data_IF_215259513922
#
_entry.id   IF_215259513922
#
_cell.length_a   1.000
_cell.length_b   1.000
_cell.length_c   1.000
_cell.angle_alpha   90.00
_cell.angle_beta   90.00
_cell.angle_gamma   90.00
#
_symmetry.space_group_name_H-M   'P 1'
#
loop_
_entity.id
_entity.type
_entity.pdbx_description
1 polymer ?
#
# COMPACT_ATOMS: atom_id res chain seq x y z
N UNK A 1 11.85 5.08 2.28
CA UNK A 1 11.88 5.21 1.02
C UNK A 1 10.77 4.40 0.25
N UNK A 2 10.29 4.86 -1.04
CA UNK A 2 8.81 3.56 -1.53
C UNK A 2 9.84 2.29 -1.37
N UNK A 3 10.74 1.87 -2.00
CA UNK A 3 11.65 0.83 -1.78
C UNK A 3 12.18 0.45 -0.63
N UNK A 4 12.17 0.84 0.51
CA UNK A 4 12.66 0.09 1.76
C UNK A 4 11.27 -0.18 2.57
N UNK A 5 9.98 0.23 2.11
CA UNK A 5 8.75 0.11 1.69
C UNK A 5 8.20 -1.16 1.13
N UNK A 6 8.48 -1.58 0.32
CA UNK A 6 8.10 -2.70 -0.56
C UNK A 6 9.25 -3.18 -0.26
N UNK A 7 10.48 -3.45 0.23
CA UNK A 7 11.03 -4.20 1.13
C UNK A 7 10.47 -5.25 2.12
N UNK A 8 10.19 -4.22 2.89
CA UNK A 8 9.42 -4.10 4.38
C UNK A 8 7.87 -4.93 4.23
N UNK A 9 6.95 -4.93 3.24
CA UNK A 9 5.68 -5.30 3.30
C UNK A 9 6.15 -6.99 2.57
N UNK A 10 7.19 -7.09 1.75
CA UNK A 10 7.70 -8.45 1.27
C UNK A 10 8.13 -9.48 2.09
N UNK A 11 8.89 -8.84 3.34
CA UNK A 11 9.15 -9.34 4.50
C UNK A 11 8.49 -10.12 5.33
N UNK A 12 7.19 -9.30 5.55
CA UNK A 12 6.09 -9.30 6.38
C UNK A 12 5.17 -10.23 5.19
N UNK A 13 5.03 -10.36 4.19
CA UNK A 13 4.19 -11.50 3.26
C UNK A 13 5.09 -12.55 3.39
N UNK A 14 6.23 -12.90 3.14
CA UNK A 14 7.24 -13.65 3.28
C UNK A 14 7.43 -14.68 4.72
N UNK A 15 6.91 -13.72 5.74
CA UNK A 15 6.93 -14.26 6.95
C UNK A 15 8.61 -14.47 7.67
N UNK A 16 9.03 -13.37 7.05
CA UNK A 16 10.26 -13.38 7.67
C UNK A 16 11.02 -12.20 8.40
N UNK A 17 10.36 -11.39 9.20
CA UNK A 17 10.12 -10.78 10.45
C UNK A 17 10.46 -11.52 11.43
N UNK A 18 11.38 -10.29 12.48
CA UNK A 18 11.82 -11.20 13.95
C UNK A 18 10.52 -11.41 14.76
N UNK A 19 8.89 -11.51 14.02
CA UNK A 19 7.95 -11.71 14.69
C UNK A 19 7.79 -12.95 14.58
N UNK A 20 6.64 -13.48 15.55
CA UNK A 20 6.02 -14.97 15.42
C UNK A 20 4.98 -15.19 14.05
N UNK A 21 5.10 -15.98 13.66
CA UNK A 21 4.52 -16.71 12.64
C UNK A 21 2.99 -15.75 12.58
N UNK A 22 2.41 -16.43 13.65
CA UNK A 22 0.99 -16.52 13.88
C UNK A 22 0.74 -14.51 14.27
N UNK A 23 1.88 -13.34 14.96
CA UNK A 23 1.71 -12.62 14.77
C UNK A 23 1.60 -11.44 13.24
N UNK A 24 2.57 -12.26 12.77
CA UNK A 24 2.46 -11.31 11.10
C UNK A 24 1.16 -11.86 10.43
N UNK A 25 0.67 -13.12 10.54
CA UNK A 25 -0.28 -13.65 9.67
C UNK A 25 -1.84 -12.55 10.56
N UNK A 26 -1.67 -12.25 11.80
CA UNK A 26 -2.79 -11.46 12.36
C UNK A 26 -2.54 -10.04 11.82
N UNK A 27 -1.60 -9.54 11.81
CA UNK A 27 -1.25 -8.16 11.04
C UNK A 27 -1.80 -8.21 9.54
N UNK A 28 -1.47 -9.41 8.76
CA UNK A 28 -1.58 -9.53 7.40
C UNK A 28 -3.12 -9.53 7.07
N UNK A 29 -4.00 -10.21 8.45
CA UNK A 29 -5.82 -10.40 8.04
C UNK A 29 -6.34 -9.04 8.35
N UNK A 30 -4.96 -8.24 9.75
CA UNK A 30 -5.82 -7.00 9.90
C UNK A 30 -5.66 -5.75 8.40
N UNK A 31 -4.64 -6.13 7.50
CA UNK A 31 -4.70 -5.46 7.01
C UNK A 31 -5.16 -5.33 5.06
N UNK A 32 -6.12 -6.54 5.52
CA UNK A 32 -7.14 -6.73 4.56
C UNK A 32 -7.94 -5.39 4.32
N UNK A 33 -7.71 -4.76 3.01
CA UNK A 33 -8.86 -3.64 3.03
C UNK A 33 -9.68 -3.93 1.99
N UNK A 34 -9.93 -4.50 0.80
CA UNK A 34 -10.49 -4.91 -0.33
C UNK A 34 -9.94 -6.59 -0.89
N UNK A 35 -11.35 -7.08 -0.97
CA UNK A 35 -11.92 -8.39 -1.32
C UNK A 35 -12.55 -8.40 -2.33
N UNK A 36 -11.93 -8.52 -3.92
CA UNK A 36 -12.35 -8.31 -4.50
C UNK A 36 -12.46 -9.95 -5.79
N UNK A 37 -13.00 -9.82 -7.00
CA UNK A 37 -12.98 -10.99 -7.75
C UNK A 37 -11.80 -11.88 -8.35
N UNK A 38 -11.12 -12.56 -7.41
CA UNK A 38 -9.92 -13.17 -8.12
C UNK A 38 -8.69 -12.42 -7.71
N UNK A 39 -9.11 -11.35 -6.84
CA UNK A 39 -7.42 -11.10 -6.06
C UNK A 39 -8.21 -10.21 -4.26
N UNK A 40 -6.90 -9.98 -3.48
CA UNK A 40 -7.42 -9.46 -2.45
C UNK A 40 -5.83 -8.34 -2.25
N UNK A 41 -6.62 -6.90 -1.84
CA UNK A 41 -5.60 -5.79 -1.16
C UNK A 41 -5.02 -6.23 -0.20
N UNK A 42 -4.15 -6.34 0.52
CA UNK A 42 -3.57 -6.41 1.93
C UNK A 42 -2.93 -4.47 1.86
N UNK A 43 -3.29 -4.01 2.85
CA UNK A 43 -2.56 -2.17 2.58
C UNK A 43 -2.49 -1.68 4.24
N UNK A 44 -1.73 -0.78 4.03
CA UNK A 44 -1.81 0.05 5.57
C UNK A 44 -1.66 1.82 4.40
N UNK A 45 -2.81 2.84 5.06
CA UNK A 45 -2.25 3.54 4.46
C UNK A 45 -1.05 4.73 5.84
N UNK A 46 -0.53 5.98 5.60
CA UNK A 46 0.22 6.39 6.59
C UNK A 46 0.13 7.68 6.31
N UNK A 47 0.24 8.89 7.08
CA UNK A 47 -0.19 10.52 6.68
C UNK A 47 0.75 10.99 8.07
N UNK A 48 2.11 11.66 7.26
CA UNK A 48 3.18 12.77 7.94
C UNK A 48 3.21 13.95 7.64
N UNK A 49 3.64 14.78 8.55
CA UNK A 49 3.68 16.57 7.85
C UNK A 49 5.13 16.69 8.54
N UNK A 50 6.02 16.97 7.03
CA UNK A 50 7.82 17.35 7.18
C UNK A 50 7.96 18.73 6.43
N UNK A 51 8.51 19.75 6.79
CA UNK A 51 8.99 20.46 6.07
C UNK A 51 8.11 21.36 5.40
N UNK A 52 6.97 21.52 5.81
CA UNK A 52 6.12 21.97 5.12
C UNK A 52 4.72 21.50 4.28
N UNK A 53 5.73 19.91 4.09
CA UNK A 53 4.66 18.74 3.18
C UNK A 53 3.97 18.45 4.15
N UNK A 54 2.27 17.97 3.23
CA UNK A 54 1.99 16.85 4.06
C UNK A 54 2.38 15.52 2.93
N UNK A 55 2.13 14.53 4.06
CA UNK A 55 3.42 13.15 3.13
C UNK A 55 2.40 11.72 3.66
N UNK A 56 1.61 11.20 2.16
CA UNK A 56 0.52 10.59 2.41
C UNK A 56 1.15 9.24 1.55
N UNK A 57 1.06 8.06 2.41
CA UNK A 57 1.94 6.94 2.53
C UNK A 57 0.46 5.84 1.88
N UNK A 58 0.77 4.78 0.96
CA UNK A 58 -0.10 3.69 1.08
C UNK A 58 0.52 2.47 0.37
N UNK A 59 1.02 1.28 1.53
CA UNK A 59 1.87 0.48 0.96
C UNK A 59 0.88 -0.70 1.59
N UNK A 60 1.54 -1.75 0.87
CA UNK A 60 0.60 -3.38 0.68
C UNK A 60 1.14 -4.31 -0.07
N UNK A 61 0.20 -5.13 -0.22
CA UNK A 61 0.75 -6.28 -1.30
C UNK A 61 -0.62 -6.43 -2.40
N UNK A 62 -0.69 -6.91 -3.32
CA UNK A 62 -2.14 -7.51 -4.30
C UNK A 62 -1.75 -9.02 -4.31
N UNK A 63 -3.10 -9.76 -3.76
CA UNK A 63 -2.35 -11.30 -4.15
C UNK A 63 -3.56 -11.81 -5.00
N UNK A 64 -2.78 -12.15 -5.87
CA UNK A 64 -3.88 -13.32 -6.87
C UNK A 64 -3.17 -14.28 -7.02
N UNK A 65 -4.33 -14.91 -7.90
CA UNK A 65 -4.04 -16.76 -8.41
C UNK A 65 -2.63 -16.82 -8.32
N UNK A 66 -2.34 -16.08 -9.42
CA UNK A 66 -1.04 -15.85 -10.57
C UNK A 66 0.61 -15.03 -9.92
N UNK A 67 0.01 -14.95 -8.53
CA UNK A 67 1.23 -14.29 -7.96
C UNK A 67 0.65 -13.23 -6.96
N UNK A 68 1.73 -12.66 -6.58
CA UNK A 68 1.90 -11.24 -5.43
C UNK A 68 2.55 -10.06 -5.69
N UNK A 69 2.01 -8.99 -5.77
CA UNK A 69 2.31 -7.79 -6.54
C UNK A 69 2.49 -6.95 -5.09
N UNK A 70 3.66 -6.52 -5.07
CA UNK A 70 3.82 -5.32 -3.56
C UNK A 70 4.24 -3.84 -4.33
N UNK A 71 3.20 -3.05 -3.36
CA UNK A 71 3.68 -1.63 -3.53
C UNK A 71 3.67 -0.65 -2.62
N UNK A 72 4.53 0.57 -2.84
CA UNK A 72 4.75 1.22 -1.88
C UNK A 72 3.89 3.02 -2.72
N UNK A 73 3.64 3.68 -2.38
CA UNK A 73 3.12 5.27 -3.02
C UNK A 73 3.10 6.01 -2.05
N UNK A 74 3.80 6.83 -2.25
CA UNK A 74 3.90 8.38 -1.31
C UNK A 74 3.99 9.32 -2.36
N UNK A 75 3.14 10.30 -1.76
CA UNK A 75 2.96 11.50 -2.21
C UNK A 75 2.94 12.73 -1.21
N UNK A 76 3.54 13.58 -1.94
CA UNK A 76 3.57 15.06 -1.14
C UNK A 76 2.72 15.59 -1.52
N UNK A 77 2.44 16.56 -0.56
CA UNK A 77 1.48 18.23 -1.17
C UNK A 77 2.09 19.03 0.02
N UNK A 78 2.25 19.90 -0.77
CA UNK A 78 2.67 21.59 -0.73
C UNK A 78 1.46 22.06 0.91
N UNK A 79 1.49 22.07 1.51
CA UNK A 79 0.34 22.90 2.98
C UNK A 79 -0.72 23.15 2.56
N UNK A 80 0.34 24.45 1.61
CA UNK A 80 -0.43 25.94 1.29
C UNK A 80 -1.48 25.26 -0.02
N UNK A 81 -1.41 24.33 -0.59
CA UNK A 81 -1.75 23.64 -1.93
C UNK A 81 -3.85 23.46 -1.32
N UNK A 82 -3.49 22.67 -0.22
CA UNK A 82 -4.71 22.27 0.46
C UNK A 82 -5.80 21.57 -0.15
N UNK A 83 -5.26 20.79 -0.97
CA UNK A 83 -6.48 20.00 -2.25
C UNK A 83 -7.12 18.59 -0.77
N UNK A 84 -8.70 18.59 -0.98
CA UNK A 84 -9.51 18.42 -0.21
C UNK A 84 -9.21 16.66 -0.63
N UNK A 85 -8.40 16.08 -1.67
CA UNK A 85 -8.73 14.61 -2.57
C UNK A 85 -7.17 13.97 -1.95
N UNK A 86 -6.53 14.80 -1.12
CA UNK A 86 -5.11 14.17 -1.00
C UNK A 86 -5.15 12.83 -0.67
N UNK A 87 -5.75 12.23 0.17
CA UNK A 87 -5.85 11.16 0.93
C UNK A 87 -6.25 10.26 -0.21
N UNK A 88 -7.30 10.24 -0.94
CA UNK A 88 -8.13 9.37 -1.92
C UNK A 88 -6.68 8.94 -3.22
N UNK A 89 -6.44 10.64 -3.43
CA UNK A 89 -5.51 10.74 -4.36
C UNK A 89 -4.20 9.41 -4.81
N UNK A 90 -4.17 9.22 -3.00
CA UNK A 90 -2.62 8.28 -3.03
C UNK A 90 -3.30 6.89 -3.51
N UNK A 91 -4.33 6.81 -3.17
CA UNK A 91 -5.32 4.89 -3.63
C UNK A 91 -5.39 5.17 -5.47
N UNK A 92 -6.11 6.40 -5.97
CA UNK A 92 -6.37 6.33 -7.14
C UNK A 92 -5.30 6.18 -8.14
N UNK A 93 -4.22 7.04 -7.56
CA UNK A 93 -3.14 7.15 -8.81
C UNK A 93 -2.20 5.61 -8.57
N UNK A 94 -1.95 4.77 -7.39
CA UNK A 94 -1.42 3.32 -7.24
C UNK A 94 -2.63 2.55 -8.32
N UNK A 95 -4.21 2.51 -7.85
CA UNK A 95 -5.19 1.40 -9.01
C UNK A 95 -4.66 1.95 -9.94
N UNK A 96 -4.45 2.87 -10.90
CA UNK A 96 -4.31 3.81 -11.82
C UNK A 96 -3.46 3.14 -12.73
N UNK A 97 -2.21 2.66 -12.11
CA UNK A 97 -0.68 2.25 -12.05
C UNK A 97 -0.83 0.84 -12.72
N UNK A 98 -1.60 -0.14 -11.78
CA UNK A 98 -1.81 -1.67 -11.55
C UNK A 98 -2.77 -1.26 -13.24
N UNK A 99 -3.93 -0.84 -12.78
CA UNK A 99 -4.54 -0.83 -14.54
C UNK A 99 -3.79 -0.99 -15.86
N UNK A 100 -3.03 0.06 -15.66
CA UNK A 100 -2.19 0.52 -16.64
C UNK A 100 -1.10 -0.63 -17.12
N UNK A 101 -0.40 -1.66 -15.90
CA UNK A 101 0.12 -2.32 -16.02
C UNK A 101 -0.62 -4.10 -16.03
N UNK A 102 -1.81 -4.10 -16.50
CA UNK A 102 -2.86 -5.02 -16.57
C UNK A 102 -2.46 -5.85 -15.10
N UNK A 103 -2.59 -4.93 -14.07
CA UNK A 103 -2.23 -6.52 -12.46
C UNK A 103 -3.34 -6.53 -12.37
N UNK A 104 -4.77 -5.40 -12.23
CA UNK A 104 -5.55 -5.45 -12.01
C UNK A 104 -6.80 -4.49 -13.04
N UNK A 105 -7.76 -5.39 -12.79
CA UNK A 105 -9.01 -4.29 -13.77
C UNK A 105 -9.80 -3.81 -12.31
N UNK A 106 -9.71 -2.30 -12.12
CA UNK A 106 -10.43 -1.78 -11.45
C UNK A 106 -11.77 -0.82 -11.98
#
# INVERSE_FOLDING_TARGET
SPVNQVEFVKKLYDEKLPFSKRNMQIVKNVMLSQDGFGYEIHSKTGWTREKGFNIGWWVGYIQKENGSYFFATRLLQNRNSNRADFGSCRKDITKKVFKELHIINF
#
